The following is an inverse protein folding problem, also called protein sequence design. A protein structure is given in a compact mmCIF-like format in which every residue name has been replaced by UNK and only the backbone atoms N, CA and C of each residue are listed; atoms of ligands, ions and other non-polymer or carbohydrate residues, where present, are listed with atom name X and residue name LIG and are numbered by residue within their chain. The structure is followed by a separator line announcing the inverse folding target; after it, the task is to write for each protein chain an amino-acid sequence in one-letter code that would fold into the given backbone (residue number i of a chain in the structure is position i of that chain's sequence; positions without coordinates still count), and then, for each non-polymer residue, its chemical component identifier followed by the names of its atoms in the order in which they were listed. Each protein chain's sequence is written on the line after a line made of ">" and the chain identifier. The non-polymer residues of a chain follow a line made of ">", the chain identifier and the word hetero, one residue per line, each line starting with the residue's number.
data_IF_344248554595
#
_entry.id   IF_344248554595
#
_cell.length_a   1.000
_cell.length_b   1.000
_cell.length_c   1.000
_cell.angle_alpha   90.00
_cell.angle_beta   90.00
_cell.angle_gamma   90.00
#
_symmetry.space_group_name_H-M   'P 1'
#
loop_
_entity.id
_entity.type
_entity.pdbx_description
1 polymer ?
#
# COMPACT_ATOMS: atom_id res chain seq x y z
N UNK A 1 11.95 25.38 -3.33
CA UNK A 1 12.42 23.90 -3.45
C UNK A 1 12.29 22.93 -4.63
N UNK A 2 13.10 22.81 -5.36
CA UNK A 2 12.88 22.09 -6.47
C UNK A 2 12.69 20.96 -6.28
N UNK A 3 11.80 19.52 -6.76
CA UNK A 3 12.00 18.22 -6.62
C UNK A 3 11.84 18.04 -7.81
N UNK A 4 13.46 16.26 -7.76
CA UNK A 4 14.43 15.91 -8.56
C UNK A 4 12.80 14.73 -9.49
N UNK A 5 12.88 15.10 -10.55
CA UNK A 5 11.83 14.08 -11.57
C UNK A 5 10.83 14.70 -12.19
N UNK A 6 9.82 14.16 -12.73
CA UNK A 6 8.35 14.62 -12.83
C UNK A 6 7.56 13.34 -12.29
N UNK A 7 6.56 13.53 -11.65
CA UNK A 7 5.86 12.63 -11.53
C UNK A 7 4.34 13.35 -12.06
N UNK A 8 3.88 12.39 -12.95
CA UNK A 8 2.44 12.81 -13.68
C UNK A 8 1.03 13.33 -12.98
N UNK A 9 0.07 13.30 -13.52
CA UNK A 9 -0.82 13.85 -12.89
C UNK A 9 -1.51 12.42 -13.09
N UNK A 10 -2.53 11.82 -11.61
CA UNK A 10 -3.31 10.70 -11.50
C UNK A 10 -4.69 11.13 -12.17
N UNK A 11 -5.47 10.32 -13.15
CA UNK A 11 -6.51 10.18 -13.15
C UNK A 11 -7.12 9.04 -12.95
N UNK A 12 -8.13 9.04 -12.12
CA UNK A 12 -9.11 7.57 -11.83
C UNK A 12 -9.36 7.20 -12.86
N UNK A 13 -10.02 7.87 -14.49
CA UNK A 13 -10.00 7.26 -15.56
C UNK A 13 -9.81 6.70 -16.32
N UNK A 14 -8.29 6.84 -16.60
CA UNK A 14 -7.96 6.73 -17.70
C UNK A 14 -6.12 5.71 -16.67
N UNK A 15 -5.68 6.60 -15.74
CA UNK A 15 -4.58 5.90 -15.17
C UNK A 15 -5.02 4.93 -14.39
N UNK A 16 -4.04 3.42 -14.17
CA UNK A 16 -4.05 2.96 -13.28
C UNK A 16 -2.90 3.14 -11.33
N UNK A 17 -3.74 2.66 -10.46
CA UNK A 17 -3.38 3.41 -9.44
C UNK A 17 -2.54 2.78 -9.12
N UNK A 18 -2.03 1.32 -9.26
CA UNK A 18 -0.91 0.55 -8.97
C UNK A 18 0.45 1.33 -9.31
N UNK A 19 0.27 1.17 -10.88
CA UNK A 19 1.60 2.02 -11.18
C UNK A 19 1.61 3.52 -10.79
N UNK A 20 0.71 4.40 -10.68
CA UNK A 20 0.78 5.74 -10.54
C UNK A 20 1.34 5.63 -8.60
N UNK A 21 0.94 4.63 -7.79
CA UNK A 21 1.44 4.01 -6.50
C UNK A 21 2.53 4.19 -6.39
N UNK A 22 3.42 3.41 -7.41
CA UNK A 22 4.38 2.61 -7.56
C UNK A 22 5.52 4.17 -7.97
N UNK A 23 5.19 5.17 -8.48
CA UNK A 23 6.05 6.24 -9.17
C UNK A 23 6.08 6.81 -7.78
N UNK A 24 4.84 7.16 -7.70
CA UNK A 24 4.68 8.24 -5.98
C UNK A 24 5.85 8.14 -5.04
N UNK A 25 5.70 6.23 -5.02
CA UNK A 25 6.97 5.91 -3.82
C UNK A 25 8.28 6.34 -4.20
N UNK A 26 8.74 6.39 -5.31
CA UNK A 26 9.96 6.47 -5.84
C UNK A 26 10.20 7.94 -6.08
N UNK A 27 9.12 8.70 -5.92
CA UNK A 27 9.35 10.21 -6.54
C UNK A 27 9.36 10.38 -4.94
N UNK A 28 8.71 10.22 -3.56
CA UNK A 28 8.46 10.79 -2.55
C UNK A 28 10.50 9.97 -2.18
N UNK A 29 11.07 8.58 -2.70
CA UNK A 29 12.05 8.35 -2.06
C UNK A 29 13.38 9.28 -2.40
N UNK A 30 13.28 8.98 -3.71
CA UNK A 30 14.58 10.57 -4.88
C UNK A 30 14.46 11.80 -3.95
N UNK A 31 13.38 11.90 -3.46
CA UNK A 31 13.39 13.74 -3.17
C UNK A 31 13.30 13.40 -1.42
N UNK A 32 13.89 12.50 -0.99
CA UNK A 32 14.01 12.18 0.64
C UNK A 32 12.63 12.80 1.36
N UNK A 33 11.64 12.64 0.89
CA UNK A 33 10.19 13.09 1.63
C UNK A 33 10.25 12.69 2.73
N UNK A 34 10.58 12.72 3.46
CA UNK A 34 10.12 12.33 4.98
C UNK A 34 8.78 12.45 6.04
N UNK A 35 8.38 14.38 5.62
CA UNK A 35 7.42 14.44 6.66
C UNK A 35 6.31 14.11 5.40
N UNK A 36 5.26 13.36 6.56
CA UNK A 36 4.18 13.01 6.55
C UNK A 36 3.01 14.22 5.79
N UNK A 37 2.91 15.60 6.42
CA UNK A 37 2.35 16.62 5.67
C UNK A 37 3.04 16.99 4.11
N UNK A 38 4.05 16.87 4.02
CA UNK A 38 4.42 16.81 2.71
C UNK A 38 3.96 15.41 1.75
N UNK A 39 3.84 14.80 2.42
CA UNK A 39 3.63 13.50 1.48
C UNK A 39 2.59 13.13 1.27
N UNK A 40 1.32 13.62 1.86
CA UNK A 40 -0.01 14.16 1.73
C UNK A 40 -0.24 15.16 0.58
N UNK A 41 0.33 16.25 0.89
CA UNK A 41 0.22 17.26 -0.22
C UNK A 41 0.52 16.95 -1.64
N UNK A 42 2.00 16.27 -1.38
CA UNK A 42 2.48 15.66 -2.96
C UNK A 42 1.42 14.74 -3.50
N UNK A 43 0.70 14.11 -2.96
CA UNK A 43 -0.08 12.86 -3.41
C UNK A 43 -1.74 13.98 -3.86
N UNK A 44 -2.38 14.61 -3.01
CA UNK A 44 -3.21 15.04 -3.02
C UNK A 44 -2.93 16.65 -4.50
N UNK A 45 -2.15 16.76 -4.61
CA UNK A 45 -1.61 17.85 -5.80
C UNK A 45 -1.40 17.37 -7.04
N UNK A 46 -1.35 16.22 -7.34
CA UNK A 46 -0.84 15.01 -8.00
C UNK A 46 -2.40 14.74 -8.69
N UNK A 47 -3.44 14.67 -7.93
CA UNK A 47 -4.92 14.32 -8.55
C UNK A 47 -5.50 15.18 -9.80
N UNK A 48 -6.34 14.50 -10.55
CA UNK A 48 -7.16 15.79 -11.28
C UNK A 48 -8.32 15.87 -10.36
N UNK A 49 -8.67 17.06 -10.82
CA UNK A 49 -9.99 17.83 -9.94
C UNK A 49 -10.96 16.40 -9.82
N UNK A 50 -11.54 15.68 -10.99
CA UNK A 50 -12.33 14.74 -10.48
C UNK A 50 -11.70 13.56 -9.23
N UNK A 51 -10.38 13.16 -9.77
CA UNK A 51 -9.89 12.42 -8.55
C UNK A 51 -10.05 12.94 -7.07
N UNK A 52 -9.58 14.04 -7.13
CA UNK A 52 -10.06 14.69 -5.89
C UNK A 52 -11.00 14.86 -5.19
N UNK A 53 -12.01 15.27 -5.95
CA UNK A 53 -13.18 15.09 -5.97
C UNK A 53 -14.04 13.72 -4.95
N UNK A 54 -13.62 12.94 -5.44
CA UNK A 54 -13.89 11.64 -5.29
C UNK A 54 -13.05 11.27 -4.01
N UNK A 55 -11.95 10.79 -3.68
CA UNK A 55 -10.93 10.91 -2.62
C UNK A 55 -11.68 12.17 -1.81
N UNK A 56 -12.64 13.28 -1.53
CA UNK A 56 -13.20 13.94 -0.84
C UNK A 56 -14.97 13.14 -0.31
N UNK A 57 -15.36 12.37 -1.14
CA UNK A 57 -16.28 11.78 -0.91
C UNK A 57 -15.90 10.46 -0.23
N UNK A 58 -14.84 9.74 -0.04
CA UNK A 58 -14.53 8.47 0.24
C UNK A 58 -13.89 9.18 1.79
N UNK A 59 -13.28 10.52 1.60
CA UNK A 59 -13.11 10.85 3.20
C UNK A 59 -14.01 11.41 4.54
N UNK A 60 -15.05 11.27 3.62
CA UNK A 60 -16.48 11.90 4.69
C UNK A 60 -16.81 10.85 5.83
N UNK A 61 -16.50 11.28 7.22
CA UNK A 61 -17.17 12.84 7.13
C UNK A 61 -16.12 13.40 7.46
N UNK A 62 -14.64 13.00 7.73
CA UNK A 62 -13.51 13.54 7.70
C UNK A 62 -13.42 14.59 6.70
N UNK A 63 -12.08 15.77 7.07
CA UNK A 63 -11.67 16.58 6.03
C UNK A 63 -10.52 16.03 5.08
N UNK A 64 -10.16 15.95 3.87
CA UNK A 64 -9.37 15.31 3.37
C UNK A 64 -7.84 15.78 3.59
N UNK A 65 -7.97 16.89 3.88
CA UNK A 65 -6.73 17.83 4.16
C UNK A 65 -6.14 17.62 5.42
N UNK A 66 -7.02 17.06 6.64
CA UNK A 66 -6.94 16.67 7.87
C UNK A 66 -6.02 14.97 7.53
N UNK A 67 -6.01 14.73 6.94
CA UNK A 67 -5.77 12.87 7.01
C UNK A 67 -4.54 12.46 6.54
N UNK A 68 -3.99 11.88 7.02
CA UNK A 68 -2.31 11.01 6.90
C UNK A 68 -2.00 10.53 5.23
N UNK A 69 -1.15 10.50 5.50
CA UNK A 69 -0.62 10.16 4.13
C UNK A 69 -0.98 8.34 3.44
N UNK A 70 -1.01 7.72 5.09
CA UNK A 70 -0.83 6.66 5.24
C UNK A 70 -2.74 6.74 5.30
N UNK A 71 -3.44 7.12 5.65
CA UNK A 71 -5.26 6.87 5.55
C UNK A 71 -5.54 7.07 3.97
N UNK A 72 -4.69 7.99 3.60
CA UNK A 72 -5.32 8.63 2.23
C UNK A 72 -4.84 7.48 0.88
N UNK A 73 -3.59 6.57 1.31
CA UNK A 73 -3.59 5.91 0.13
C UNK A 73 -4.25 4.33 0.57
N UNK A 74 -4.71 4.27 1.65
CA UNK A 74 -5.65 2.94 2.37
C UNK A 74 -6.66 3.33 1.71
N UNK A 75 -7.84 4.77 1.00
CA UNK A 75 -8.55 5.23 0.79
C UNK A 75 -8.64 4.50 -0.69
N UNK A 76 -7.76 4.71 -1.25
CA UNK A 76 -7.30 4.98 -2.38
C UNK A 76 -7.07 3.38 -3.03
N UNK A 77 -6.02 2.61 -2.26
CA UNK A 77 -6.19 1.41 -2.28
C UNK A 77 -7.23 0.40 -2.01
N UNK A 78 -8.39 0.42 -1.53
CA UNK A 78 -9.59 0.24 -1.26
C UNK A 78 -10.49 0.76 -2.02
N UNK A 79 -10.59 1.86 -2.77
CA UNK A 79 -11.71 2.22 -4.13
C UNK A 79 -11.47 1.42 -5.17
N UNK A 80 -9.77 1.94 -5.50
CA UNK A 80 -9.35 0.98 -6.78
C UNK A 80 -8.84 -0.64 -6.53
N UNK A 81 -8.41 -0.89 -5.66
CA UNK A 81 -8.01 -2.62 -5.35
C UNK A 81 -9.40 -3.13 -6.54
N UNK A 82 -8.91 -4.37 -7.40
CA UNK A 82 -9.82 -5.00 -7.91
C UNK A 82 -10.60 -5.91 -6.81
N UNK A 83 -11.50 -6.17 -6.57
CA UNK A 83 -12.17 -7.13 -5.58
C UNK A 83 -11.99 -8.19 -5.64
N UNK A 84 -10.45 -8.63 -5.15
CA UNK A 84 -10.29 -10.08 -4.95
C UNK A 84 -10.83 -10.20 -3.94
N UNK A 85 -11.83 -10.97 -3.68
CA UNK A 85 -12.94 -11.45 -2.55
C UNK A 85 -12.01 -11.97 -1.66
N UNK A 86 -12.06 -10.92 -0.57
CA UNK A 86 -12.46 -11.10 1.09
C UNK A 86 -11.48 -12.34 2.10
N UNK A 87 -11.07 -13.42 1.40
CA UNK A 87 -9.90 -14.55 2.14
C UNK A 87 -8.76 -14.50 2.72
N UNK A 88 -8.29 -14.15 1.28
CA UNK A 88 -6.42 -14.49 1.01
C UNK A 88 -5.58 -13.62 2.15
N UNK A 89 -5.57 -12.36 2.06
CA UNK A 89 -5.14 -11.04 2.71
C UNK A 89 -4.94 -11.50 4.37
N UNK A 90 -6.33 -11.93 5.18
CA UNK A 90 -6.21 -12.09 6.39
C UNK A 90 -5.50 -13.35 6.75
N UNK A 91 -5.66 -14.04 5.53
CA UNK A 91 -4.66 -15.69 6.16
C UNK A 91 -3.34 -15.21 6.05
N UNK A 92 -2.81 -15.04 5.00
CA UNK A 92 -1.35 -14.37 5.34
C UNK A 92 -1.05 -13.39 6.35
N UNK A 93 -1.71 -12.54 6.86
CA UNK A 93 -1.22 -11.93 8.08
C UNK A 93 -1.39 -12.74 9.55
N UNK A 94 -2.53 -13.39 9.44
CA UNK A 94 -2.87 -14.43 10.92
C UNK A 94 -2.07 -15.75 10.79
N UNK A 95 -2.31 -16.12 9.94
CA UNK A 95 -1.11 -17.58 9.49
C UNK A 95 0.26 -17.34 10.12
N UNK A 96 1.19 -16.50 10.22
CA UNK A 96 2.34 -16.54 10.64
C UNK A 96 1.95 -16.96 12.38
N UNK A 97 1.13 -17.22 12.56
CA UNK A 97 0.83 -17.86 14.55
C UNK A 97 0.33 -18.49 14.63
N UNK A 98 0.82 -20.16 14.62
CA UNK A 98 0.50 -21.76 15.21
C UNK A 98 -0.03 -22.32 14.22
N UNK A 99 0.37 -22.96 13.37
CA UNK A 99 -0.09 -24.51 13.10
C UNK A 99 -1.22 -25.40 14.79
N UNK A 100 -2.07 -25.93 14.45
CA UNK A 100 -2.48 -26.49 15.92
C UNK A 100 -2.30 -28.10 14.78
N UNK A 101 -1.28 -29.00 15.49
CA UNK A 101 -1.08 -30.15 14.98
C UNK A 101 0.11 -30.67 14.49
N UNK A 102 1.37 -30.08 14.49
CA UNK A 102 2.62 -30.56 14.63
C UNK A 102 3.18 -30.64 15.59
N UNK A 103 2.54 -32.34 15.55
CA UNK A 103 3.44 -33.62 16.39
C UNK A 103 5.21 -33.30 16.39
N UNK A 104 5.51 -32.93 17.96
CA UNK A 104 7.23 -33.02 17.99
C UNK A 104 8.25 -33.75 16.83
N UNK A 105 7.71 -35.22 16.40
CA UNK A 105 8.06 -35.84 15.73
C UNK A 105 8.11 -35.09 14.19
N UNK A 106 7.19 -34.37 13.51
CA UNK A 106 7.48 -34.21 12.09
C UNK A 106 8.19 -32.76 12.22
N UNK A 107 8.61 -31.79 13.06
CA UNK A 107 9.33 -30.89 13.35
C UNK A 107 11.37 -31.06 13.44
N UNK A 108 11.14 -32.70 13.60
CA UNK A 108 12.41 -33.47 13.66
C UNK A 108 12.99 -34.22 12.42
N UNK A 109 11.87 -34.64 11.69
CA UNK A 109 12.25 -35.18 10.36
C UNK A 109 12.95 -34.32 9.51
N UNK A 110 12.45 -32.45 9.33
CA UNK A 110 12.69 -31.55 8.72
C UNK A 110 14.24 -30.95 9.27
N UNK A 111 14.83 -31.15 10.71
CA UNK A 111 16.00 -30.77 10.53
C UNK A 111 17.17 -31.96 10.42
N UNK A 112 16.56 -32.72 10.62
CA UNK A 112 17.69 -34.59 10.28
C UNK A 112 17.76 -34.47 8.51
N UNK A 113 16.83 -34.21 7.84
CA UNK A 113 16.98 -34.18 6.47
C UNK A 113 18.20 -33.20 6.09
N UNK A 114 18.50 -32.22 6.38
CA UNK A 114 19.34 -31.04 6.31
C UNK A 114 20.85 -31.76 6.47
N UNK A 115 21.06 -32.47 7.50
CA UNK A 115 22.49 -32.90 7.77
C UNK A 115 23.09 -33.85 6.62
N UNK A 116 22.53 -34.14 5.63
CA UNK A 116 23.03 -35.57 4.57
C UNK A 116 22.79 -35.13 3.07
N UNK A 117 23.02 -34.07 2.97
CA UNK A 117 23.51 -32.98 1.56
C UNK A 117 25.27 -32.96 2.27
N UNK A 118 25.72 -33.25 2.84
CA UNK A 118 27.14 -32.85 2.38
C UNK A 118 27.98 -33.89 0.74
#
# INVERSE_FOLDING_TARGET
>A
MSYLGNLPVFDHRTSEWSIFYGKLTQFLRINNVTKEEIKSGILLTRLTDETYRLVRNLAYPKTVESLTYNELVQILNSHFKPKQCSFVDKANFFGATRSPGESLGDAIKRTSKLLRIR
#
